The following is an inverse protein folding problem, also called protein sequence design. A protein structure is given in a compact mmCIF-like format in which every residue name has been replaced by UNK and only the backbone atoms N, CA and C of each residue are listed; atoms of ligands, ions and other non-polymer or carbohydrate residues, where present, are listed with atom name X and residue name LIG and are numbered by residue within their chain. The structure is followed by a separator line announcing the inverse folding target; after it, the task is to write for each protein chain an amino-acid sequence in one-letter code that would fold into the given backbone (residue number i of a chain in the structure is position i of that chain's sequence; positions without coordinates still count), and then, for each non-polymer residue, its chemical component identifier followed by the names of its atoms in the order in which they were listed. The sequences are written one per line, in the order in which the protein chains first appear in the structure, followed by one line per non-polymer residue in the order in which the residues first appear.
data_IF_510339241460
#
_entry.id   IF_510339241460
#
_cell.length_a   1.000
_cell.length_b   1.000
_cell.length_c   1.000
_cell.angle_alpha   90.00
_cell.angle_beta   90.00
_cell.angle_gamma   90.00
#
_symmetry.space_group_name_H-M   'P 1'
#
loop_
_entity.id
_entity.type
_entity.pdbx_description
1 polymer ?
#
# COMPACT_ATOMS: atom_id res chain seq x y z
N UNK A 1 17.04 13.41 -22.10
CA UNK A 1 16.77 12.47 -21.26
C UNK A 1 16.74 10.82 -21.98
N UNK A 2 17.49 10.14 -21.17
CA UNK A 2 17.85 8.81 -22.18
C UNK A 2 16.20 8.02 -21.93
N UNK A 3 16.11 7.87 -23.17
CA UNK A 3 14.24 7.17 -23.52
C UNK A 3 14.82 5.63 -23.30
N UNK A 4 15.71 5.27 -22.32
CA UNK A 4 16.22 4.10 -21.87
C UNK A 4 16.02 3.49 -20.17
N UNK A 5 14.40 3.35 -20.37
CA UNK A 5 14.33 3.64 -18.51
C UNK A 5 13.55 1.89 -18.52
N UNK A 6 13.42 1.15 -17.34
CA UNK A 6 13.12 -0.15 -17.41
C UNK A 6 11.77 -0.08 -16.99
N UNK A 7 11.19 0.98 -16.67
CA UNK A 7 9.76 0.99 -16.31
C UNK A 7 8.99 2.26 -15.87
N UNK A 8 7.77 2.90 -16.58
CA UNK A 8 7.68 4.28 -16.15
C UNK A 8 7.77 4.24 -14.95
N UNK A 9 6.80 3.47 -13.40
CA UNK A 9 7.10 4.01 -12.51
C UNK A 9 7.79 2.44 -11.49
N UNK A 10 8.06 2.91 -10.78
CA UNK A 10 8.50 1.80 -9.46
C UNK A 10 7.99 2.43 -8.22
N UNK A 11 7.21 1.51 -8.03
CA UNK A 11 6.46 1.54 -6.26
C UNK A 11 7.23 0.77 -5.49
N UNK A 12 7.51 1.25 -4.43
CA UNK A 12 8.56 0.47 -3.10
C UNK A 12 7.97 0.25 -2.33
N UNK A 13 7.50 -0.92 -1.99
CA UNK A 13 6.49 -1.43 -0.79
C UNK A 13 5.07 -1.84 -0.99
N UNK A 14 5.12 -3.10 -1.11
CA UNK A 14 3.88 -4.23 -1.25
C UNK A 14 2.47 -4.58 -0.33
N UNK A 15 2.37 -2.77 0.56
CA UNK A 15 1.43 -3.11 1.51
C UNK A 15 0.34 -2.11 0.58
N UNK A 16 -0.59 -1.76 1.15
CA UNK A 16 -2.09 -1.98 0.94
C UNK A 16 -1.55 -0.27 0.05
N UNK A 17 -0.94 0.36 0.34
CA UNK A 17 -0.97 2.02 0.06
C UNK A 17 -0.18 1.97 -1.54
N UNK A 18 1.02 0.72 -1.44
CA UNK A 18 1.76 0.53 -2.81
C UNK A 18 0.94 -0.20 -3.31
N UNK A 19 0.06 -1.14 -3.48
CA UNK A 19 -0.46 -2.15 -4.24
C UNK A 19 -1.45 -1.36 -5.11
N UNK A 20 -2.19 -0.53 -3.83
CA UNK A 20 -3.54 0.53 -5.00
C UNK A 20 -2.65 1.81 -5.79
N UNK A 21 -1.60 1.88 -5.25
CA UNK A 21 -0.93 3.05 -6.39
C UNK A 21 -0.94 2.31 -7.74
N UNK A 22 -0.21 0.92 -7.13
CA UNK A 22 0.40 0.01 -8.54
C UNK A 22 -1.05 0.37 -9.54
N UNK A 23 -1.60 -0.81 -8.94
CA UNK A 23 -2.94 -1.17 -9.76
C UNK A 23 -3.30 0.29 -10.55
N UNK A 24 -3.65 1.28 -10.06
CA UNK A 24 -4.16 2.51 -10.70
C UNK A 24 -3.82 3.03 -11.59
N UNK A 25 -2.18 2.74 -11.49
CA UNK A 25 -1.13 3.46 -12.39
C UNK A 25 -0.95 2.48 -13.48
N UNK A 26 -1.41 0.91 -13.66
CA UNK A 26 -1.42 -0.01 -14.97
C UNK A 26 -2.39 0.32 -15.46
N UNK A 27 -3.61 0.35 -14.15
CA UNK A 27 -5.04 0.94 -15.31
C UNK A 27 -5.19 2.33 -16.00
N UNK A 28 -3.91 2.77 -15.51
CA UNK A 28 -3.93 4.28 -16.41
C UNK A 28 -2.99 3.87 -17.94
N UNK A 29 -2.11 2.71 -17.68
CA UNK A 29 -1.41 2.36 -18.77
C UNK A 29 -0.20 2.59 -19.08
N UNK A 30 0.57 2.79 -17.71
CA UNK A 30 1.85 3.04 -17.33
C UNK A 30 2.59 1.37 -16.85
N UNK A 31 3.49 1.32 -17.46
CA UNK A 31 4.85 -0.19 -16.94
C UNK A 31 5.19 0.29 -15.78
N UNK A 32 4.59 -0.61 -14.70
CA UNK A 32 4.78 -0.54 -13.54
C UNK A 32 5.13 -1.66 -12.85
N UNK A 33 6.45 -1.37 -11.99
CA UNK A 33 6.99 -2.25 -11.02
C UNK A 33 6.89 -2.57 -9.66
N UNK A 34 6.07 -3.42 -9.06
CA UNK A 34 6.24 -3.31 -7.49
C UNK A 34 6.92 -4.07 -7.13
N UNK A 35 7.90 -3.66 -5.90
CA UNK A 35 8.62 -4.04 -4.87
C UNK A 35 8.50 -4.14 -3.97
N UNK A 36 8.59 -5.70 -3.02
CA UNK A 36 8.49 -6.00 -2.05
C UNK A 36 10.00 -6.55 -0.78
N UNK A 37 9.80 -6.02 -0.13
CA UNK A 37 10.96 -7.08 0.62
C UNK A 37 10.56 -8.27 1.50
N UNK A 38 9.35 -8.45 1.61
CA UNK A 38 8.55 -10.02 2.36
C UNK A 38 8.53 -10.81 1.38
N UNK A 39 9.10 -12.23 1.63
CA UNK A 39 8.97 -13.40 0.58
C UNK A 39 7.35 -13.10 -0.26
N UNK A 40 6.29 -12.86 0.49
CA UNK A 40 5.26 -12.36 -0.15
C UNK A 40 4.71 -11.03 0.68
N UNK A 41 3.74 -9.96 -0.46
CA UNK A 41 3.00 -8.83 0.29
C UNK A 41 2.15 -9.41 1.15
N UNK A 42 1.90 -8.56 2.66
CA UNK A 42 1.98 -8.74 3.59
C UNK A 42 2.59 -10.03 4.42
N UNK A 43 3.20 -10.61 4.02
CA UNK A 43 3.77 -12.26 4.63
C UNK A 43 4.41 -11.27 6.36
N UNK A 44 5.00 -10.03 6.38
CA UNK A 44 5.25 -9.11 7.86
C UNK A 44 4.54 -8.69 8.37
N UNK A 45 2.85 -8.70 8.14
CA UNK A 45 1.84 -7.84 8.72
C UNK A 45 0.92 -8.97 9.45
N UNK A 46 0.92 -8.81 10.73
CA UNK A 46 0.28 -9.78 11.87
C UNK A 46 -0.62 -9.11 12.23
N UNK A 47 -0.87 -8.49 11.48
CA UNK A 47 -2.28 -7.52 12.07
C UNK A 47 -3.25 -7.49 11.36
N UNK A 48 -4.51 -7.95 11.85
CA UNK A 48 -6.10 -7.52 11.19
C UNK A 48 -6.64 -6.11 11.91
N UNK A 49 -7.82 -5.66 11.30
CA UNK A 49 -8.94 -4.58 11.50
C UNK A 49 -10.06 -4.22 11.07
N UNK A 50 -10.47 -3.49 11.06
CA UNK A 50 -11.44 -2.91 10.71
C UNK A 50 -11.03 -2.40 9.44
N UNK A 51 -11.73 -2.17 8.50
CA UNK A 51 -11.31 -1.57 6.98
C UNK A 51 -12.42 -0.83 6.25
N UNK A 52 -12.59 0.35 6.37
CA UNK A 52 -14.05 1.26 5.78
C UNK A 52 -13.80 1.03 4.61
N UNK A 53 -14.76 0.72 4.00
CA UNK A 53 -14.69 -0.02 2.40
C UNK A 53 -15.41 1.37 1.61
N UNK A 54 -15.37 2.31 2.10
CA UNK A 54 -15.82 3.30 0.86
C UNK A 54 -14.63 3.98 -0.40
N UNK A 55 -12.86 4.31 0.30
CA UNK A 55 -12.02 4.82 -0.32
C UNK A 55 -11.90 3.57 -1.62
N UNK A 56 -11.35 1.80 -1.19
CA UNK A 56 -11.24 0.77 -2.00
C UNK A 56 -12.43 -0.04 -2.81
N UNK A 57 -13.56 0.86 -2.57
CA UNK A 57 -14.55 0.39 -3.79
C UNK A 57 -14.61 1.33 -4.50
N UNK A 58 -13.95 2.39 -4.50
CA UNK A 58 -13.92 3.82 -5.76
C UNK A 58 -12.67 3.22 -6.50
N UNK A 59 -12.20 1.59 -5.78
CA UNK A 59 -10.70 1.22 -6.87
C UNK A 59 -11.80 -0.31 -6.89
N UNK A 60 -12.15 -0.96 -6.34
CA UNK A 60 -12.15 -2.29 -6.50
C UNK A 60 -14.12 -1.96 -6.03
N UNK A 61 -14.82 -2.09 -7.09
CA UNK A 61 -16.15 -1.27 -6.93
C UNK A 61 -17.15 -2.85 -5.85
N UNK A 62 -16.67 -4.43 -6.06
CA UNK A 62 -16.98 -5.67 -6.12
C UNK A 62 -15.96 -5.87 -4.67
N UNK A 63 -15.06 -5.80 -4.36
CA UNK A 63 -14.03 -5.99 -3.37
C UNK A 63 -14.52 -6.56 -2.07
N UNK A 64 -15.80 -6.34 -1.50
CA UNK A 64 -16.63 -6.81 -0.32
C UNK A 64 -17.02 -8.37 -0.63
N UNK A 65 -17.22 -8.68 -1.56
CA UNK A 65 -17.88 -9.60 -2.22
C UNK A 65 -16.80 -10.79 -3.25
N UNK A 66 -15.11 -10.20 -3.46
CA UNK A 66 -14.13 -10.88 -4.01
C UNK A 66 -12.73 -11.33 -3.18
N UNK A 67 -12.93 -10.26 -2.52
CA UNK A 67 -11.50 -10.00 -1.24
C UNK A 67 -11.79 -10.50 -0.31
N UNK A 68 -10.52 -11.72 0.32
CA UNK A 68 -10.84 -12.16 1.68
C UNK A 68 -11.01 -11.34 2.96
N UNK A 69 -12.33 -10.62 3.32
CA UNK A 69 -12.85 -10.65 4.28
C UNK A 69 -13.84 -11.17 5.33
N UNK A 70 -13.33 -10.86 6.52
CA UNK A 70 -13.88 -11.81 7.74
C UNK A 70 -15.61 -11.37 7.82
N UNK A 71 -15.66 -10.40 8.61
CA UNK A 71 -16.99 -9.61 8.73
C UNK A 71 -17.49 -8.70 8.18
N UNK A 72 -18.54 -8.33 7.90
CA UNK A 72 -19.11 -6.81 7.59
C UNK A 72 -19.43 -5.97 8.78
N UNK A 73 -19.17 -5.37 9.39
CA UNK A 73 -19.50 -4.09 10.34
C UNK A 73 -20.52 -3.31 10.47
N UNK A 74 -21.76 -3.59 11.26
CA UNK A 74 -22.53 -2.56 11.36
C UNK A 74 -22.41 -1.71 12.76
N UNK A 75 -21.94 -2.17 13.92
CA UNK A 75 -21.48 -1.59 14.82
C UNK A 75 -20.20 -1.06 15.64
N UNK A 76 -20.40 0.20 15.80
CA UNK A 76 -18.97 0.46 16.50
C UNK A 76 -18.75 0.83 17.49
N UNK A 77 -18.43 0.61 18.74
CA UNK A 77 -17.74 0.49 19.91
C UNK A 77 -16.56 1.42 20.33
N UNK A 78 -16.65 2.94 20.62
CA UNK A 78 -15.03 3.04 21.23
C UNK A 78 -15.28 3.36 22.51
N UNK A 79 -14.21 2.48 23.56
CA UNK A 79 -14.27 2.41 24.66
C UNK A 79 -12.96 3.77 25.36
N UNK A 80 -13.24 4.31 26.49
CA UNK A 80 -12.17 5.31 26.82
C UNK A 80 -12.01 3.58 28.63
N UNK A 81 -10.77 3.98 28.42
CA UNK A 81 -10.48 2.95 29.57
C UNK A 81 -9.20 3.44 31.02
N UNK A 82 -9.55 3.35 32.10
CA UNK A 82 -8.74 3.47 33.11
C UNK A 82 -8.76 2.22 33.90
N UNK A 83 -7.32 2.48 34.80
CA UNK A 83 -7.50 1.00 35.87
C UNK A 83 -8.72 0.53 36.22
N UNK A 84 -9.51 1.39 36.60
CA UNK A 84 -10.59 1.05 37.25
C UNK A 84 -11.99 1.09 37.01
N UNK A 85 -11.91 1.83 36.10
CA UNK A 85 -13.35 2.09 35.06
C UNK A 85 -13.16 2.59 33.39
N UNK A 86 -14.77 2.22 32.68
CA UNK A 86 -14.39 2.84 31.06
C UNK A 86 -15.61 3.75 30.99
N UNK A 87 -16.02 4.40 29.98
CA UNK A 87 -16.92 4.34 29.42
C UNK A 87 -16.82 4.25 27.70
N UNK A 88 -18.02 3.81 27.36
CA UNK A 88 -18.33 2.65 26.05
C UNK A 88 -19.68 3.76 25.34
N UNK A 89 -19.02 4.54 24.02
CA UNK A 89 -20.11 4.79 23.15
C UNK A 89 -20.12 3.53 22.08
N UNK A 90 -21.62 3.29 22.26
CA UNK A 90 -21.88 2.29 21.42
C UNK A 90 -22.78 2.66 20.13
N UNK A 91 -22.25 2.89 19.00
CA UNK A 91 -23.12 3.23 17.85
C UNK A 91 -23.59 1.76 16.50
N UNK A 92 -24.43 1.81 16.72
CA UNK A 92 -25.44 0.66 15.89
C UNK A 92 -26.47 1.63 14.97
N UNK A 93 -26.39 1.51 13.69
CA UNK A 93 -27.16 1.46 12.03
C UNK A 93 -27.50 0.79 11.49
N UNK A 94 -28.56 0.68 11.14
CA UNK A 94 -28.76 -0.94 9.76
C UNK A 94 -28.19 -0.21 8.74
N UNK A 95 -28.05 1.01 8.43
CA UNK A 95 -27.63 2.05 7.23
C UNK A 95 -26.61 1.71 7.02
N UNK A 96 -25.27 0.73 7.94
CA UNK A 96 -23.87 0.34 7.74
C UNK A 96 -23.84 -0.56 7.12
N UNK A 97 -24.47 -1.39 6.73
CA UNK A 97 -25.34 -2.63 6.04
C UNK A 97 -25.33 -2.46 4.58
N UNK A 98 -25.85 -1.56 4.17
CA UNK A 98 -25.90 -1.23 2.66
C UNK A 98 -26.15 0.54 2.79
N UNK A 99 -24.75 0.60 1.47
CA UNK A 99 -23.67 -0.26 1.14
C UNK A 99 -22.76 -0.20 1.80
N UNK A 100 -21.74 -1.53 1.92
CA UNK A 100 -20.96 -2.12 3.46
C UNK A 100 -19.92 -0.87 3.31
N UNK A 101 -20.29 -0.76 4.89
CA UNK A 101 -19.64 0.47 5.34
C UNK A 101 -18.26 0.25 6.00
N UNK A 102 -18.10 -0.96 6.36
CA UNK A 102 -16.63 -1.76 6.79
C UNK A 102 -16.94 -3.06 7.05
N UNK A 103 -15.82 -3.84 6.99
CA UNK A 103 -15.14 -5.22 6.86
C UNK A 103 -14.43 -5.12 8.15
N UNK A 104 -14.27 -6.10 8.60
CA UNK A 104 -12.79 -6.43 9.10
C UNK A 104 -12.21 -7.85 8.35
N UNK A 105 -10.65 -7.49 8.28
CA UNK A 105 -9.33 -8.07 7.39
C UNK A 105 -8.59 -8.68 8.25
N UNK A 106 -8.01 -9.76 7.57
CA UNK A 106 -6.77 -9.97 8.00
C UNK A 106 -5.74 -9.52 6.81
N UNK A 107 -4.97 -8.35 6.95
CA UNK A 107 -3.57 -8.09 6.34
C UNK A 107 -2.71 -9.79 5.83
N UNK A 108 -2.55 -10.19 6.10
CA UNK A 108 -1.99 -11.47 5.46
C UNK A 108 -2.52 -12.41 4.31
N UNK A 109 -3.94 -11.92 4.45
CA UNK A 109 -4.84 -12.11 3.64
C UNK A 109 -5.33 -11.29 2.73
N UNK A 110 -5.39 -10.14 3.02
CA UNK A 110 -6.13 -8.92 2.47
C UNK A 110 -4.66 -8.59 1.26
N UNK A 111 -3.60 -8.35 1.68
CA UNK A 111 -2.30 -8.07 0.91
C UNK A 111 -2.22 -8.80 0.05
N UNK A 112 -1.89 -10.14 -0.23
CA UNK A 112 -1.46 -11.15 -1.07
C UNK A 112 -2.95 -10.59 -2.04
N UNK A 113 -4.20 -11.02 -2.04
CA UNK A 113 -4.87 -10.24 -2.90
C UNK A 113 -4.86 -9.37 -3.74
N UNK A 114 -4.67 -8.11 -2.75
CA UNK A 114 -4.49 -6.86 -3.38
C UNK A 114 -3.47 -7.01 -4.41
N UNK A 115 -2.10 -7.95 -4.36
CA UNK A 115 -0.58 -7.93 -5.39
C UNK A 115 -1.18 -8.70 -6.76
N UNK A 116 -1.79 -9.70 -6.50
CA UNK A 116 -3.01 -10.68 -7.35
C UNK A 116 -3.73 -9.79 -8.32
N UNK A 117 -4.29 -8.27 -7.52
CA UNK A 117 -5.38 -7.75 -8.32
C UNK A 117 -4.44 -6.59 -9.13
N UNK A 118 -3.33 -6.39 -8.43
CA UNK A 118 -2.09 -5.93 -9.19
C UNK A 118 -1.46 -6.80 -10.65
N UNK A 119 -1.03 -7.71 -10.61
CA UNK A 119 -0.55 -9.21 -11.50
C UNK A 119 -1.67 -9.29 -12.93
N UNK A 120 -2.73 -8.92 -12.10
CA UNK A 120 -4.23 -9.16 -13.12
C UNK A 120 -3.98 -8.03 -13.88
N UNK A 121 -3.89 -6.44 -13.44
CA UNK A 121 -3.85 -5.70 -14.29
C UNK A 121 -2.72 -5.30 -14.84
N UNK A 122 -1.18 -6.10 -14.75
CA UNK A 122 -0.21 -5.97 -15.87
C UNK A 122 1.02 -5.66 -15.42
N UNK A 123 0.95 -4.95 -13.51
CA UNK A 123 1.88 -4.60 -12.73
C UNK A 123 3.04 -6.17 -12.54
N UNK A 124 3.97 -5.85 -12.83
CA UNK A 124 5.30 -6.29 -12.35
C UNK A 124 5.29 -6.23 -10.81
N UNK A 125 5.11 -7.74 -10.31
CA UNK A 125 5.48 -8.06 -8.36
C UNK A 125 6.83 -8.72 -8.38
N UNK A 126 7.47 -7.92 -7.63
CA UNK A 126 9.22 -8.38 -7.45
C UNK A 126 8.73 -8.62 -5.98
N UNK A 127 8.72 -9.88 -5.21
CA UNK A 127 8.58 -9.87 -4.05
C UNK A 127 10.04 -10.71 -3.48
N UNK A 128 9.89 -10.48 -2.37
CA UNK A 128 11.87 -10.97 -1.51
C UNK A 128 12.29 -9.71 -2.21
N UNK A 129 12.88 -8.59 -2.93
CA UNK A 129 13.42 -7.89 -3.00
C UNK A 129 13.60 -6.70 -1.77
N UNK A 130 14.65 -6.25 -1.26
CA UNK A 130 14.76 -4.79 -0.54
C UNK A 130 15.60 -4.11 -1.23
N UNK A 131 14.83 -2.80 -1.37
CA UNK A 131 15.63 -1.51 -2.17
C UNK A 131 16.45 -0.83 -0.69
N UNK A 132 17.57 -0.36 -1.38
CA UNK A 132 17.99 -0.29 -0.79
C UNK A 132 18.71 1.25 -0.58
N UNK A 133 18.49 1.94 -1.44
CA UNK A 133 18.69 2.92 -2.10
C UNK A 133 17.80 3.80 -3.26
N UNK A 134 17.97 5.18 -3.56
CA UNK A 134 17.67 6.01 -4.35
C UNK A 134 18.94 6.03 -5.59
N UNK A 135 18.30 6.05 -6.82
CA UNK A 135 19.24 6.32 -7.57
C UNK A 135 18.98 8.00 -8.41
N UNK A 136 20.00 8.56 -7.74
CA UNK A 136 20.02 10.51 -8.36
C UNK A 136 20.98 10.82 -9.29
N UNK A 137 20.60 11.47 -10.48
CA UNK A 137 20.89 12.12 -11.41
C UNK A 137 20.84 13.81 -11.64
N UNK A 138 21.57 14.75 -11.61
CA UNK A 138 21.82 16.12 -11.74
C UNK A 138 20.19 16.43 -11.12
N UNK A 139 20.57 15.78 -9.50
CA UNK A 139 19.14 16.24 -8.40
C UNK A 139 17.97 15.65 -8.42
N UNK A 140 17.98 14.53 -9.78
CA UNK A 140 16.56 14.21 -9.55
C UNK A 140 16.74 12.66 -9.53
N UNK A 141 15.75 11.86 -8.96
CA UNK A 141 15.53 10.31 -8.85
C UNK A 141 14.93 9.61 -10.30
N UNK A 142 15.81 8.83 -10.48
CA UNK A 142 16.04 8.27 -11.72
C UNK A 142 15.87 7.02 -11.27
N UNK A 143 15.53 6.37 -10.46
CA UNK A 143 15.42 4.75 -10.12
C UNK A 143 15.91 4.38 -8.88
N UNK A 144 15.80 2.75 -8.50
CA UNK A 144 15.79 2.51 -7.74
C UNK A 144 17.12 1.79 -6.92
N UNK A 145 18.33 1.48 -6.34
CA UNK A 145 18.89 0.42 -5.89
C UNK A 145 18.79 -0.98 -5.22
N UNK A 146 18.50 -1.66 -5.76
CA UNK A 146 18.40 -3.41 -4.84
C UNK A 146 19.67 -4.14 -4.49
N UNK A 147 20.32 -4.41 -3.79
CA UNK A 147 21.79 -4.80 -3.75
C UNK A 147 22.59 -4.64 -5.03
N UNK A 148 23.06 -5.46 -5.61
CA UNK A 148 23.93 -4.98 -6.69
C UNK A 148 23.28 -4.45 -8.10
N UNK A 149 21.80 -4.59 -8.28
CA UNK A 149 21.29 -3.90 -9.57
C UNK A 149 20.66 -2.72 -9.48
N UNK A 150 20.97 -2.00 -10.49
CA UNK A 150 20.20 -0.79 -10.79
C UNK A 150 18.84 -0.66 -11.80
N UNK A 151 17.70 -0.49 -11.05
CA UNK A 151 16.24 -0.06 -11.66
C UNK A 151 16.25 1.01 -12.25
N UNK A 152 15.78 1.60 -13.57
CA UNK A 152 15.58 3.08 -13.70
C UNK A 152 14.62 3.16 -14.13
N UNK A 153 13.83 4.50 -13.48
CA UNK A 153 12.92 4.67 -14.21
C UNK A 153 12.05 6.21 -14.16
N UNK A 154 10.93 6.84 -14.62
CA UNK A 154 10.78 8.37 -14.58
C UNK A 154 10.04 8.38 -12.99
N UNK A 155 9.59 7.39 -12.38
CA UNK A 155 9.03 8.11 -11.05
C UNK A 155 9.35 6.97 -9.96
N UNK A 156 9.19 7.17 -8.83
CA UNK A 156 9.75 6.17 -7.52
C UNK A 156 8.57 6.85 -6.98
N UNK A 157 7.79 5.43 -6.40
CA UNK A 157 6.89 6.05 -5.48
C UNK A 157 7.41 5.07 -4.08
N UNK A 158 7.61 5.87 -3.15
CA UNK A 158 7.58 5.46 -1.83
C UNK A 158 7.04 5.09 -1.10
N UNK A 159 6.14 3.85 -1.41
CA UNK A 159 4.70 3.18 -0.23
C UNK A 159 5.81 2.35 1.05
N UNK A 160 7.19 2.38 1.32
CA UNK A 160 7.81 1.70 2.52
C UNK A 160 6.80 1.93 3.58
N UNK A 161 5.97 2.37 4.55
CA UNK A 161 5.25 1.89 5.57
C UNK A 161 5.84 3.69 6.78
N UNK A 162 5.41 3.69 7.48
CA UNK A 162 5.74 4.31 8.40
C UNK A 162 6.66 4.63 8.76
N UNK A 163 7.57 3.48 8.58
CA UNK A 163 9.29 4.07 9.00
C UNK A 163 10.10 4.75 7.77
N UNK A 164 9.30 5.07 6.85
CA UNK A 164 9.91 5.21 5.25
C UNK A 164 11.31 5.54 5.48
N UNK A 165 12.27 4.23 4.88
CA UNK A 165 13.98 5.33 4.76
C UNK A 165 13.99 6.08 3.68
N UNK A 166 13.36 5.40 2.49
CA UNK A 166 13.28 6.11 1.06
C UNK A 166 12.89 7.64 1.26
N UNK A 167 11.67 7.97 1.90
CA UNK A 167 11.58 9.51 2.46
C UNK A 167 12.42 10.17 3.13
N UNK A 168 13.17 9.48 4.27
CA UNK A 168 14.03 9.98 5.09
C UNK A 168 15.35 9.93 3.96
N UNK A 169 15.70 9.56 3.29
CA UNK A 169 16.48 9.56 2.16
C UNK A 169 16.77 10.85 0.79
N UNK A 170 15.65 11.12 1.27
CA UNK A 170 14.94 11.91 -0.04
C UNK A 170 14.92 13.55 0.39
N UNK A 171 15.12 13.32 1.59
CA UNK A 171 14.89 15.14 2.80
C UNK A 171 16.22 15.65 2.14
N UNK A 172 16.76 15.18 2.28
CA UNK A 172 18.50 16.25 2.67
C UNK A 172 18.56 16.74 0.55
N UNK A 173 17.79 16.17 -0.46
CA UNK A 173 17.50 16.14 -1.99
C UNK A 173 17.09 17.48 -2.43
N UNK A 174 15.66 17.33 -1.40
CA UNK A 174 14.80 18.76 -1.34
C UNK A 174 14.63 20.05 -0.92
N UNK A 175 15.80 19.85 0.40
CA UNK A 175 15.61 20.81 1.46
C UNK A 175 14.26 20.78 2.28
N UNK A 176 13.45 19.85 2.64
CA UNK A 176 12.20 19.64 2.97
C UNK A 176 13.08 19.54 4.91
N UNK A 177 12.63 20.86 5.28
CA UNK A 177 13.68 20.88 6.93
C UNK A 177 13.08 19.83 7.87
N UNK A 178 13.82 19.12 8.70
CA UNK A 178 13.68 18.47 9.41
C UNK A 178 12.43 19.30 10.66
N UNK A 179 11.29 18.74 10.39
CA UNK A 179 10.28 18.85 11.65
C UNK A 179 9.78 17.75 12.56
#
# INVERSE_FOLDING_TARGET
MSDDVDFDVIVVGGGVAGTVCAYRLAEAGHEVLLIERGAEPGSKNLSGGVFYCRVLAEVFPDFVDRAPVERRITRNVLSFLNDGSHVNIDYWDARLADPVNAVTVLRARLDPWLSAECEQAGVVVMPGVRVDGLLQEDGRFVGVRAGEDELHCHVVVAADGVNSFLAQASRGVRGLADD
#
